data_IF_418434458921
#
_entry.id   IF_418434458921
#
_cell.length_a   1.000
_cell.length_b   1.000
_cell.length_c   1.000
_cell.angle_alpha   90.00
_cell.angle_beta   90.00
_cell.angle_gamma   90.00
#
_symmetry.space_group_name_H-M   'P 1'
#
loop_
_entity.id
_entity.type
_entity.pdbx_description
1 polymer ?
#
# COMPACT_ATOMS: atom_id res chain seq x y z
N UNK A 1 9.58 -20.76 -20.27
CA UNK A 1 8.43 -21.15 -20.69
C UNK A 1 7.11 -19.82 -19.46
N UNK A 2 7.44 -18.44 -19.63
CA UNK A 2 6.94 -18.16 -18.20
C UNK A 2 5.23 -18.20 -17.95
N UNK A 3 5.23 -18.69 -16.21
CA UNK A 3 4.00 -18.94 -15.73
C UNK A 3 3.07 -17.98 -15.97
N UNK A 4 3.40 -16.64 -16.22
CA UNK A 4 2.58 -15.36 -16.42
C UNK A 4 1.25 -15.89 -17.41
N UNK A 5 1.65 -16.33 -18.55
CA UNK A 5 0.64 -16.80 -19.52
C UNK A 5 -0.64 -17.49 -18.97
N UNK A 6 -0.49 -18.27 -18.24
CA UNK A 6 -1.56 -19.11 -18.01
C UNK A 6 -2.32 -18.27 -16.68
N UNK A 7 -2.38 -17.72 -16.09
CA UNK A 7 -2.51 -16.81 -15.15
C UNK A 7 -3.25 -15.48 -15.66
N UNK A 8 -2.63 -15.02 -16.52
CA UNK A 8 -3.10 -14.04 -17.12
C UNK A 8 -4.93 -14.18 -18.45
N UNK A 9 -5.04 -15.20 -18.66
CA UNK A 9 -6.05 -16.01 -19.52
C UNK A 9 -7.40 -16.35 -18.55
N UNK A 10 -7.10 -16.27 -17.06
CA UNK A 10 -7.70 -16.86 -16.18
C UNK A 10 -8.10 -15.53 -14.57
N UNK A 11 -8.25 -14.88 -15.03
CA UNK A 11 -8.47 -13.47 -14.18
C UNK A 11 -9.39 -13.81 -13.49
N UNK A 12 -10.54 -14.19 -13.53
CA UNK A 12 -11.83 -14.29 -12.70
C UNK A 12 -11.77 -15.52 -11.43
N UNK A 13 -10.62 -16.83 -11.90
CA UNK A 13 -10.01 -17.39 -11.33
C UNK A 13 -9.00 -17.42 -10.23
N UNK A 14 -8.65 -16.16 -10.73
CA UNK A 14 -7.08 -15.70 -10.08
C UNK A 14 -7.87 -14.89 -8.66
N UNK A 15 -8.93 -14.30 -8.86
CA UNK A 15 -10.20 -13.48 -7.85
C UNK A 15 -10.33 -14.45 -7.43
N UNK A 16 -10.80 -15.75 -7.69
CA UNK A 16 -11.58 -17.11 -6.99
C UNK A 16 -10.50 -17.36 -6.06
N UNK A 17 -9.14 -17.37 -6.14
CA UNK A 17 -7.92 -18.02 -5.55
C UNK A 17 -7.55 -16.75 -4.61
N UNK A 18 -7.61 -15.37 -5.01
CA UNK A 18 -7.42 -14.30 -4.07
C UNK A 18 -8.23 -14.52 -2.80
N UNK A 19 -9.43 -14.73 -2.98
CA UNK A 19 -10.16 -14.42 -1.72
C UNK A 19 -10.25 -15.76 -1.38
N UNK A 20 -10.04 -16.99 -2.06
CA UNK A 20 -10.31 -18.15 -0.95
C UNK A 20 -8.99 -18.07 0.38
N UNK A 21 -7.99 -17.81 -0.91
CA UNK A 21 -6.61 -17.53 0.54
C UNK A 21 -6.36 -16.19 1.04
N UNK A 22 -7.25 -15.20 1.06
CA UNK A 22 -6.90 -13.96 1.66
C UNK A 22 -7.87 -13.78 2.20
N UNK A 23 -9.46 -13.70 1.61
CA UNK A 23 -10.38 -12.59 2.48
C UNK A 23 -11.12 -13.78 3.23
N UNK A 24 -11.31 -15.27 2.89
CA UNK A 24 -11.54 -16.70 3.80
C UNK A 24 -10.49 -16.88 4.85
N UNK A 25 -9.19 -16.64 3.95
CA UNK A 25 -8.31 -16.95 4.74
C UNK A 25 -7.84 -18.95 5.02
N UNK A 26 -7.28 -19.21 5.86
CA UNK A 26 -6.88 -20.21 5.75
C UNK A 26 -7.11 -21.58 5.49
N UNK A 27 -6.63 -21.93 4.39
CA UNK A 27 -7.35 -23.44 3.26
C UNK A 27 -6.58 -24.39 3.93
N UNK A 28 -6.65 -25.61 4.21
CA UNK A 28 -6.61 -26.77 3.84
C UNK A 28 -6.54 -27.92 2.84
N UNK A 29 -6.42 -28.91 2.66
CA UNK A 29 -6.56 -29.50 1.18
C UNK A 29 -7.75 -30.39 1.37
N UNK A 30 -7.95 -30.86 2.62
CA UNK A 30 -9.54 -31.86 3.15
C UNK A 30 -10.52 -30.54 3.49
N UNK A 31 -10.27 -28.81 4.57
CA UNK A 31 -11.35 -28.17 3.91
C UNK A 31 -11.95 -27.65 2.67
N UNK A 32 -10.79 -28.32 1.65
CA UNK A 32 -11.81 -27.38 0.49
C UNK A 32 -12.59 -28.20 -0.14
N UNK A 33 -14.07 -28.21 0.68
CA UNK A 33 -15.21 -28.87 -0.17
C UNK A 33 -15.43 -28.37 -1.17
N UNK A 34 -14.79 -27.53 -1.72
CA UNK A 34 -16.47 -26.52 -3.10
C UNK A 34 -15.53 -27.74 -4.53
N UNK A 35 -14.45 -27.92 -4.09
CA UNK A 35 -13.39 -28.67 -5.28
C UNK A 35 -12.68 -29.77 -4.93
N UNK A 36 -12.29 -30.55 -6.20
CA UNK A 36 -11.25 -32.02 -5.65
C UNK A 36 -9.97 -31.65 -5.10
N UNK A 37 -9.14 -31.94 -4.61
CA UNK A 37 -7.81 -31.67 -3.96
C UNK A 37 -7.21 -31.80 -4.97
N UNK A 38 -6.44 -32.19 -6.13
CA UNK A 38 -5.95 -32.13 -7.10
C UNK A 38 -6.55 -30.14 -7.29
N UNK A 39 -7.72 -30.10 -7.51
CA UNK A 39 -7.81 -28.64 -7.64
C UNK A 39 -7.19 -27.57 -7.09
N UNK A 40 -7.12 -27.58 -5.52
CA UNK A 40 -6.59 -27.28 -4.43
C UNK A 40 -4.97 -27.07 -4.82
N UNK A 41 -4.55 -28.39 -4.85
CA UNK A 41 -2.75 -28.35 -4.99
C UNK A 41 -2.47 -27.21 -6.36
N UNK A 42 -3.44 -27.35 -7.15
CA UNK A 42 -3.38 -26.73 -8.93
C UNK A 42 -3.36 -24.90 -8.37
N UNK A 43 -4.36 -24.46 -7.87
CA UNK A 43 -4.68 -23.34 -7.48
C UNK A 43 -3.70 -22.93 -6.11
N UNK A 44 -3.06 -23.68 -5.62
CA UNK A 44 -2.10 -23.44 -4.38
C UNK A 44 -0.68 -22.71 -4.70
N UNK A 45 -0.08 -23.62 -6.25
CA UNK A 45 0.67 -23.80 -6.63
C UNK A 45 0.92 -22.66 -7.55
N UNK A 46 -0.15 -22.22 -8.12
CA UNK A 46 -0.12 -20.63 -8.80
C UNK A 46 -0.48 -19.63 -7.96
N UNK A 47 -0.84 -19.54 -7.12
CA UNK A 47 -0.93 -18.23 -5.82
C UNK A 47 0.52 -18.25 -5.39
N UNK A 48 0.95 -19.31 -5.42
CA UNK A 48 2.26 -19.64 -5.14
C UNK A 48 3.43 -19.39 -5.74
N UNK A 49 3.50 -19.30 -7.07
CA UNK A 49 4.14 -19.01 -8.20
C UNK A 49 3.65 -17.41 -8.58
N UNK A 50 2.75 -16.38 -7.39
CA UNK A 50 3.13 -14.84 -7.96
C UNK A 50 3.03 -14.12 -6.57
N UNK A 51 2.88 -14.63 -5.40
CA UNK A 51 2.47 -14.19 -3.81
C UNK A 51 3.19 -15.66 -2.72
N UNK A 52 4.09 -16.36 -3.47
CA UNK A 52 4.88 -16.82 -2.50
C UNK A 52 5.41 -16.84 -1.47
N UNK A 53 6.02 -15.39 -1.83
CA UNK A 53 6.85 -14.75 -0.84
C UNK A 53 5.68 -14.26 0.78
N UNK A 54 4.83 -14.31 0.10
CA UNK A 54 3.55 -13.28 0.84
C UNK A 54 2.46 -14.35 1.20
N UNK A 55 3.49 -15.60 1.00
CA UNK A 55 2.46 -17.17 1.51
C UNK A 55 3.21 -17.78 3.04
N UNK A 56 2.26 -18.13 3.77
CA UNK A 56 2.40 -18.42 5.11
C UNK A 56 1.53 -19.56 5.30
N UNK A 57 2.14 -21.22 6.13
CA UNK A 57 1.31 -21.81 6.67
C UNK A 57 1.26 -22.10 7.93
N UNK A 58 -0.29 -22.91 9.07
CA UNK A 58 0.27 -23.39 9.95
C UNK A 58 -0.05 -24.33 9.42
N UNK A 59 0.14 -25.65 10.75
CA UNK A 59 0.17 -27.29 10.79
C UNK A 59 -0.55 -27.44 11.57
N UNK A 60 -1.84 -27.79 11.34
CA UNK A 60 -3.00 -28.63 12.12
C UNK A 60 -3.03 -29.83 11.93
N UNK A 61 -3.41 -30.63 12.94
CA UNK A 61 -3.74 -32.13 12.98
C UNK A 61 -4.46 -32.38 11.56
N UNK A 62 -5.25 -31.40 11.31
CA UNK A 62 -6.35 -31.73 9.76
C UNK A 62 -5.46 -31.77 8.44
N UNK A 63 -4.18 -30.96 8.75
CA UNK A 63 -3.02 -30.90 8.01
C UNK A 63 -2.77 -29.73 7.67
N UNK A 64 -2.23 -29.28 6.65
CA UNK A 64 -1.00 -27.80 6.14
C UNK A 64 -2.60 -26.63 5.73
N UNK A 65 -2.53 -25.75 6.68
CA UNK A 65 -3.62 -24.71 6.38
C UNK A 65 -2.54 -23.29 5.64
N UNK A 66 -2.97 -23.37 4.70
CA UNK A 66 -2.18 -21.95 3.76
C UNK A 66 -2.98 -20.89 3.82
N UNK A 67 -2.28 -19.39 4.04
CA UNK A 67 -3.11 -18.29 3.89
C UNK A 67 -1.99 -17.35 3.48
N UNK A 68 -2.45 -16.21 3.18
CA UNK A 68 -1.70 -15.26 2.42
C UNK A 68 -1.66 -13.99 3.49
N UNK A 69 -0.32 -13.83 3.87
CA UNK A 69 0.35 -12.33 4.88
C UNK A 69 0.71 -11.69 4.12
N UNK A 70 0.30 -10.18 4.10
CA UNK A 70 0.99 -9.55 3.43
C UNK A 70 1.59 -8.27 4.45
N UNK A 71 2.51 -7.58 4.78
CA UNK A 71 3.12 -7.67 5.92
C UNK A 71 3.27 -5.69 4.67
N UNK A 72 2.24 -4.59 5.02
CA UNK A 72 2.60 -3.54 3.72
C UNK A 72 3.42 -2.47 4.32
N UNK A 73 3.97 -2.59 5.17
CA UNK A 73 5.47 -1.70 6.03
C UNK A 73 6.39 -1.74 5.55
N UNK A 74 6.82 -3.51 4.99
CA UNK A 74 7.82 -4.08 4.32
C UNK A 74 8.06 -4.09 2.90
N UNK A 75 6.83 -3.92 2.50
CA UNK A 75 6.53 -4.25 0.76
C UNK A 75 6.21 -2.58 0.50
N UNK A 76 7.42 -2.20 -0.67
CA UNK A 76 6.59 -0.85 -1.12
C UNK A 76 5.51 -1.18 -1.87
N UNK A 77 4.70 -2.25 -2.58
CA UNK A 77 3.91 -1.78 -3.20
C UNK A 77 2.79 -3.39 -2.98
N UNK A 78 1.11 -2.94 -3.04
CA UNK A 78 0.93 -4.34 -2.83
C UNK A 78 0.91 -5.40 -4.07
N UNK A 79 1.63 -6.32 -3.09
CA UNK A 79 1.49 -7.18 -4.54
C UNK A 79 0.09 -8.32 -5.09
N UNK A 80 -1.07 -7.69 -4.50
CA UNK A 80 -2.39 -8.09 -5.00
C UNK A 80 -2.60 -7.68 -6.39
N UNK A 81 -2.29 -6.55 -6.61
CA UNK A 81 -1.89 -5.59 -7.55
C UNK A 81 -1.62 -6.16 -9.20
N UNK A 82 -0.38 -6.75 -8.32
CA UNK A 82 0.67 -7.51 -9.83
C UNK A 82 -0.67 -8.43 -10.51
N UNK A 83 -1.54 -9.21 -9.99
CA UNK A 83 -2.92 -9.90 -10.52
C UNK A 83 -3.65 -8.99 -11.46
N UNK A 84 -4.00 -7.90 -10.72
CA UNK A 84 -4.69 -6.86 -11.61
C UNK A 84 -3.94 -6.33 -12.94
N UNK A 85 -2.99 -5.30 -12.75
CA UNK A 85 -2.00 -4.84 -13.79
C UNK A 85 -1.98 -6.24 -14.78
N UNK A 86 -1.52 -6.87 -14.57
CA UNK A 86 -1.51 -8.23 -15.88
C UNK A 86 -2.31 -8.62 -16.61
N UNK A 87 -4.03 -8.52 -15.92
CA UNK A 87 -5.18 -7.94 -16.80
C UNK A 87 -5.47 -6.86 -17.55
N UNK A 88 -4.96 -5.67 -16.49
CA UNK A 88 -5.37 -4.33 -17.51
C UNK A 88 -4.71 -3.84 -18.18
N UNK A 89 -3.36 -4.00 -18.12
CA UNK A 89 -2.42 -3.51 -18.98
C UNK A 89 -1.29 -4.32 -18.96
N UNK A 90 -0.46 -4.47 -20.26
CA UNK A 90 1.04 -4.63 -20.12
C UNK A 90 1.73 -3.63 -19.70
N UNK A 91 2.86 -3.90 -19.57
CA UNK A 91 4.15 -2.42 -19.94
C UNK A 91 3.58 -1.94 -21.19
N UNK A 92 3.65 -2.74 -22.23
CA UNK A 92 3.66 -2.05 -23.60
C UNK A 92 2.41 -1.60 -23.93
N UNK A 93 1.01 -2.00 -23.27
CA UNK A 93 -0.28 -1.01 -23.25
C UNK A 93 0.02 0.42 -22.37
N UNK A 94 0.58 0.50 -21.67
CA UNK A 94 0.80 1.95 -20.76
C UNK A 94 1.87 2.95 -21.84
N UNK A 95 2.83 2.09 -22.12
CA UNK A 95 4.14 2.90 -23.03
C UNK A 95 3.12 3.42 -24.02
N UNK A 96 2.66 2.52 -24.57
CA UNK A 96 1.81 3.12 -26.53
C UNK A 96 0.50 3.98 -25.95
N UNK A 97 -0.17 3.77 -24.83
CA UNK A 97 -0.89 4.83 -23.96
C UNK A 97 -0.75 6.20 -24.24
N UNK A 98 0.22 6.22 -23.33
CA UNK A 98 1.01 7.67 -23.68
C UNK A 98 1.73 8.40 -24.64
N UNK A 99 2.47 7.22 -25.76
CA UNK A 99 3.25 7.78 -26.63
C UNK A 99 2.08 7.92 -27.72
N UNK A 100 0.71 7.57 -27.94
CA UNK A 100 -0.51 7.77 -28.88
C UNK A 100 -0.91 9.25 -28.33
N UNK A 101 -1.20 8.93 -27.07
CA UNK A 101 -1.94 10.61 -26.21
C UNK A 101 -0.90 11.81 -26.59
N UNK A 102 0.73 11.63 -26.50
CA UNK A 102 1.62 12.68 -26.77
C UNK A 102 1.49 12.99 -27.86
N UNK A 103 1.62 11.79 -29.22
CA UNK A 103 1.52 11.89 -30.68
C UNK A 103 0.17 12.95 -31.03
N UNK A 104 -0.94 12.81 -30.27
CA UNK A 104 -2.33 13.18 -30.75
C UNK A 104 -2.82 14.02 -29.59
N UNK A 105 -1.85 14.50 -29.17
CA UNK A 105 -1.91 15.67 -27.96
C UNK A 105 -2.94 16.48 -28.11
N UNK A 106 -3.33 16.65 -29.34
CA UNK A 106 -4.45 18.35 -29.76
C UNK A 106 -5.54 17.94 -30.96
N UNK A 107 -6.78 18.00 -30.90
CA UNK A 107 -7.40 17.75 -31.13
C UNK A 107 -7.50 17.97 -33.47
N UNK A 108 -6.20 18.83 -33.43
CA UNK A 108 -6.00 20.09 -34.72
C UNK A 108 -5.13 19.31 -35.28
N UNK A 109 -4.25 17.88 -34.12
CA UNK A 109 -3.17 17.35 -34.70
C UNK A 109 -4.07 15.70 -35.46
N UNK A 110 -3.51 15.65 -36.66
CA UNK A 110 -4.09 14.34 -37.30
C UNK A 110 -2.99 13.50 -37.82
N UNK A 111 -2.72 12.25 -37.63
CA UNK A 111 -1.67 11.32 -38.12
C UNK A 111 -2.39 10.08 -38.86
N UNK A 112 -2.11 9.73 -39.90
CA UNK A 112 -2.18 8.16 -40.68
C UNK A 112 -1.53 7.49 -39.73
N UNK A 113 -1.69 5.87 -39.84
CA UNK A 113 -0.85 5.10 -39.08
C UNK A 113 0.72 4.76 -39.26
N UNK A 114 0.98 4.75 -40.40
CA UNK A 114 2.69 4.78 -41.04
C UNK A 114 3.18 6.18 -40.46
N UNK A 115 2.32 7.26 -40.43
CA UNK A 115 3.06 8.38 -39.68
C UNK A 115 3.16 8.15 -37.95
N UNK A 116 2.01 7.37 -37.27
CA UNK A 116 2.02 6.91 -35.81
C UNK A 116 3.52 6.49 -35.91
N UNK A 117 3.13 5.06 -36.36
CA UNK A 117 4.31 4.53 -36.12
C UNK A 117 6.12 4.75 -36.18
N UNK A 118 6.47 5.47 -37.87
CA UNK A 118 7.55 6.04 -37.20
C UNK A 118 7.57 6.84 -35.94
N UNK A 119 6.68 8.15 -35.65
CA UNK A 119 7.14 9.08 -34.68
C UNK A 119 7.33 8.07 -33.28
N UNK A 120 6.38 6.71 -33.36
CA UNK A 120 6.63 5.82 -31.85
C UNK A 120 8.37 5.83 -32.44
N UNK A 121 8.57 4.94 -33.30
CA UNK A 121 10.01 4.51 -33.17
C UNK A 121 10.84 5.63 -33.18
N UNK A 122 11.31 6.60 -33.68
CA UNK A 122 11.38 7.47 -33.90
C UNK A 122 12.24 8.54 -32.85
N UNK A 123 11.48 9.16 -32.23
CA UNK A 123 10.84 9.97 -31.14
C UNK A 123 11.46 9.19 -30.03
N UNK A 124 10.47 7.88 -29.57
CA UNK A 124 9.76 7.57 -28.27
C UNK A 124 10.61 6.46 -27.54
N UNK A 125 10.31 5.44 -28.56
CA UNK A 125 11.71 4.09 -27.93
C UNK A 125 13.08 4.12 -28.45
N UNK A 126 13.56 4.91 -29.36
CA UNK A 126 15.02 5.47 -29.60
C UNK A 126 15.69 5.79 -28.00
N UNK A 127 15.03 6.19 -27.33
CA UNK A 127 15.38 6.75 -25.92
C UNK A 127 15.51 5.66 -24.64
N UNK A 128 14.81 4.47 -25.14
CA UNK A 128 14.70 3.51 -23.95
C UNK A 128 16.11 2.08 -23.61
N UNK A 129 16.67 2.14 -22.79
CA UNK A 129 17.19 0.94 -22.75
C UNK A 129 16.86 -0.32 -23.48
N UNK A 130 15.79 -0.54 -23.16
CA UNK A 130 15.35 -1.92 -23.52
C UNK A 130 14.47 -2.16 -24.74
N UNK A 131 14.83 -3.05 -26.00
CA UNK A 131 14.09 -2.79 -27.04
C UNK A 131 12.48 -2.98 -26.88
N UNK A 132 12.03 -2.33 -26.53
CA UNK A 132 10.71 -2.13 -26.75
C UNK A 132 9.96 -1.98 -28.41
N UNK A 133 8.97 -3.16 -28.93
CA UNK A 133 8.90 -2.69 -30.45
C UNK A 133 7.08 -3.03 -30.11
N UNK A 134 6.82 -2.15 -30.99
CA UNK A 134 5.28 -2.29 -31.28
C UNK A 134 5.10 -2.14 -32.83
N UNK A 135 4.42 -3.76 -33.04
CA UNK A 135 4.30 -4.12 -34.72
C UNK A 135 2.93 -3.40 -34.65
N UNK A 136 2.77 -3.16 -36.18
CA UNK A 136 1.50 -2.35 -36.86
C UNK A 136 0.13 -2.79 -36.44
N UNK A 137 0.16 -4.04 -36.24
CA UNK A 137 -1.43 -4.71 -35.74
C UNK A 137 -1.69 -4.46 -34.47
N UNK A 138 -0.72 -4.31 -33.55
CA UNK A 138 -0.59 -3.79 -31.97
C UNK A 138 -1.52 -2.03 -31.96
N UNK A 139 -0.67 -1.56 -33.00
CA UNK A 139 -0.77 -0.19 -32.64
C UNK A 139 -2.07 0.95 -33.22
N UNK A 140 -2.81 -0.52 -34.29
CA UNK A 140 -3.66 -0.96 -35.47
C UNK A 140 -4.93 -1.18 -34.86
N UNK A 141 -5.02 -2.11 -33.78
CA UNK A 141 -5.92 -2.04 -32.70
C UNK A 141 -5.94 -1.57 -31.51
N UNK A 142 -5.01 -0.66 -31.15
CA UNK A 142 -5.21 0.38 -29.92
C UNK A 142 -5.86 1.06 -30.37
N UNK A 143 -5.60 2.10 -31.51
CA UNK A 143 -6.03 3.18 -32.65
C UNK A 143 -7.69 2.79 -32.45
N UNK A 144 -8.17 1.63 -32.55
CA UNK A 144 -9.28 1.00 -33.16
C UNK A 144 -10.03 1.13 -31.67
N UNK A 145 -9.76 0.41 -30.49
CA UNK A 145 -10.05 0.42 -29.26
C UNK A 145 -10.34 2.22 -28.92
N UNK A 146 -9.60 2.73 -28.56
CA UNK A 146 -9.79 4.28 -28.50
C UNK A 146 -10.77 5.22 -29.42
N UNK A 147 -11.09 4.58 -30.46
CA UNK A 147 -12.54 5.20 -31.38
C UNK A 147 -13.51 4.54 -30.78
N UNK A 148 -13.88 3.25 -30.49
CA UNK A 148 -14.45 2.93 -29.88
C UNK A 148 -15.19 3.33 -28.74
N UNK A 149 -14.10 3.89 -27.68
CA UNK A 149 -14.36 4.35 -26.73
C UNK A 149 -14.41 5.75 -26.84
N UNK A 150 -14.31 6.51 -28.38
CA UNK A 150 -15.14 8.27 -28.15
C UNK A 150 -14.05 8.76 -27.97
N UNK A 151 -12.77 8.48 -27.68
CA UNK A 151 -11.33 9.06 -27.71
C UNK A 151 -10.96 9.71 -28.49
N UNK A 152 -10.57 9.03 -29.87
CA UNK A 152 -10.23 9.61 -30.86
C UNK A 152 -11.43 9.41 -31.74
N UNK A 153 -10.58 10.00 -33.11
CA UNK A 153 -11.54 9.93 -33.87
C UNK A 153 -10.74 9.65 -35.23
N UNK A 154 -11.38 8.75 -35.66
CA UNK A 154 -10.58 7.97 -37.18
C UNK A 154 -11.86 9.10 -38.47
N UNK A 155 -10.72 9.85 -39.63
CA UNK A 155 -11.18 10.21 -40.73
C UNK A 155 -10.81 9.42 -41.92
N UNK A 156 -11.52 9.09 -42.72
CA UNK A 156 -10.94 8.77 -44.12
C UNK A 156 -11.21 9.91 -44.67
N UNK A 157 -9.70 10.17 -45.35
CA UNK A 157 -9.39 10.66 -46.95
C UNK A 157 -8.72 9.79 -47.96
N UNK A 158 -9.53 9.75 -48.91
CA UNK A 158 -9.51 8.85 -50.24
C UNK A 158 -8.97 7.04 -49.54
N UNK A 159 -7.72 7.21 -49.65
CA UNK A 159 -7.38 5.61 -49.23
C UNK A 159 -6.30 5.67 -47.82
N UNK A 160 -6.28 6.91 -46.71
CA UNK A 160 -5.82 6.73 -45.94
C UNK A 160 -7.04 7.10 -44.50
N UNK A 161 -6.49 6.73 -43.69
CA UNK A 161 -7.48 6.84 -42.79
C UNK A 161 -6.56 7.81 -42.07
N UNK A 162 -7.00 8.49 -41.20
CA UNK A 162 -6.63 9.71 -40.14
C UNK A 162 -6.90 9.64 -38.73
N UNK A 163 -5.98 9.53 -37.97
CA UNK A 163 -6.54 9.57 -36.39
C UNK A 163 -6.17 11.11 -35.69
N UNK A 164 -7.00 11.81 -35.07
CA UNK A 164 -7.30 12.88 -33.93
C UNK A 164 -7.64 12.69 -32.93
N UNK A 165 -7.13 13.47 -32.17
CA UNK A 165 -8.48 13.12 -30.28
C UNK A 165 -9.61 14.05 -30.54
N UNK A 166 -10.51 13.19 -29.83
CA UNK A 166 -11.91 13.77 -30.03
C UNK A 166 -11.63 15.27 -29.38
N UNK A 167 -12.80 16.46 -30.52
CA UNK A 167 -13.01 17.67 -29.33
C UNK A 167 -13.36 17.23 -28.06
N UNK A 168 -14.14 16.66 -27.59
CA UNK A 168 -14.73 16.31 -26.42
C UNK A 168 -15.01 14.69 -26.38
N UNK A 169 -15.02 14.19 -24.76
CA UNK A 169 -15.03 13.49 -24.52
C UNK A 169 -16.42 13.25 -23.68
N UNK A 170 -17.08 11.85 -24.08
CA UNK A 170 -18.18 11.90 -22.93
C UNK A 170 -17.51 11.35 -21.61
N UNK A 171 -17.83 11.89 -20.79
CA UNK A 171 -17.48 11.13 -19.58
C UNK A 171 -18.79 10.73 -18.46
N UNK A 172 -19.68 11.00 -18.93
CA UNK A 172 -21.04 10.76 -18.29
C UNK A 172 -21.24 9.09 -17.37
N UNK A 173 -20.37 8.35 -18.40
CA UNK A 173 -20.50 6.52 -18.68
C UNK A 173 -19.20 6.55 -17.30
N UNK A 174 -18.55 7.38 -16.77
CA UNK A 174 -17.70 7.10 -15.83
C UNK A 174 -17.39 7.69 -14.59
N UNK A 175 -19.08 8.44 -14.55
CA UNK A 175 -19.80 8.92 -13.58
C UNK A 175 -18.86 8.34 -11.86
N UNK A 176 -20.07 7.28 -11.78
CA UNK A 176 -19.38 6.79 -10.77
C UNK A 176 -17.83 6.35 -10.41
N UNK A 177 -16.82 6.04 -11.59
CA UNK A 177 -15.40 6.24 -11.60
C UNK A 177 -14.80 7.21 -10.81
N UNK A 178 -15.43 8.55 -11.46
CA UNK A 178 -14.90 9.59 -10.73
C UNK A 178 -15.35 9.85 -9.25
N UNK A 179 -16.55 9.50 -9.31
CA UNK A 179 -16.94 9.42 -7.80
C UNK A 179 -16.35 8.95 -6.69
N UNK A 180 -15.79 7.40 -7.37
CA UNK A 180 -15.04 6.67 -6.50
C UNK A 180 -13.16 7.09 -6.55
N UNK A 181 -12.88 8.12 -7.34
CA UNK A 181 -11.36 8.23 -7.08
C UNK A 181 -11.56 10.44 -6.33
N UNK A 182 -12.81 10.54 -6.36
CA UNK A 182 -12.97 11.67 -5.81
C UNK A 182 -11.84 11.88 -4.69
N UNK A 183 -11.95 11.21 -3.73
CA UNK A 183 -11.30 11.53 -2.36
C UNK A 183 -9.75 10.78 -2.43
N UNK A 184 -9.01 10.41 -3.60
CA UNK A 184 -7.68 10.28 -4.04
C UNK A 184 -7.07 11.35 -4.41
N UNK A 185 -6.06 12.00 -3.77
CA UNK A 185 -5.22 12.60 -4.19
C UNK A 185 -4.01 12.26 -4.84
N UNK A 186 -3.35 12.83 -6.13
CA UNK A 186 -4.03 14.58 -6.60
C UNK A 186 -5.66 14.18 -7.67
N UNK A 187 -6.00 12.50 -8.18
CA UNK A 187 -7.13 12.27 -8.60
C UNK A 187 -8.04 12.92 -8.70
N UNK A 188 -8.40 13.09 -6.84
CA UNK A 188 -9.67 13.68 -6.73
C UNK A 188 -9.82 15.17 -6.56
N UNK A 189 -8.64 16.00 -6.90
CA UNK A 189 -9.35 17.44 -7.47
C UNK A 189 -9.26 17.11 -8.53
N UNK A 190 -9.04 16.85 -9.88
CA UNK A 190 -9.38 16.27 -11.20
C UNK A 190 -10.71 15.79 -11.06
N UNK A 191 -11.19 14.70 -10.24
CA UNK A 191 -12.41 14.08 -10.88
C UNK A 191 -13.35 14.94 -9.94
N UNK A 192 -13.22 15.62 -8.82
CA UNK A 192 -14.53 16.64 -8.10
C UNK A 192 -14.56 18.14 -9.39
N UNK A 193 -13.39 18.38 -9.94
CA UNK A 193 -14.02 19.54 -11.30
C UNK A 193 -14.49 18.99 -12.29
N UNK A 194 -14.56 17.70 -12.44
CA UNK A 194 -15.57 17.23 -13.57
C UNK A 194 -16.97 17.07 -13.34
N UNK A 195 -16.63 16.30 -11.78
CA UNK A 195 -17.85 15.82 -11.42
C UNK A 195 -18.91 17.45 -10.78
N UNK A 196 -18.37 18.16 -10.75
CA UNK A 196 -19.00 19.70 -10.53
C UNK A 196 -19.66 20.28 -11.89
N UNK A 197 -19.06 19.43 -12.84
CA UNK A 197 -19.63 20.26 -14.14
C UNK A 197 -20.66 18.86 -14.90
N UNK A 198 -20.75 17.73 -14.54
CA UNK A 198 -22.00 17.29 -14.57
C UNK A 198 -23.00 17.45 -13.53
N UNK A 199 -24.11 16.73 -14.20
CA UNK A 199 -25.68 17.37 -13.86
C UNK A 199 -26.05 15.93 -12.93
N UNK A 200 -25.21 14.91 -13.58
CA UNK A 200 -25.90 13.57 -12.14
C UNK A 200 -25.43 13.35 -11.04
N UNK A 201 -26.29 13.27 -10.30
CA UNK A 201 -25.82 12.79 -9.07
C UNK A 201 -25.94 11.28 -8.96
N UNK A 202 -24.70 10.72 -8.66
CA UNK A 202 -24.72 9.35 -8.07
C UNK A 202 -24.72 9.47 -6.81
N UNK A 203 -25.10 8.21 -6.34
CA UNK A 203 -25.44 7.75 -5.09
C UNK A 203 -24.75 6.42 -4.54
N UNK A 204 -23.84 5.67 -5.85
CA UNK A 204 -23.61 4.74 -5.50
C UNK A 204 -21.93 4.34 -4.65
N UNK A 205 -21.96 5.74 -4.26
CA UNK A 205 -20.49 5.98 -3.20
C UNK A 205 -20.89 6.75 -2.58
N UNK A 206 -20.94 6.68 -0.96
CA UNK A 206 -20.42 7.39 0.20
C UNK A 206 -19.23 7.10 0.82
N UNK A 207 -18.40 8.23 0.96
CA UNK A 207 -17.21 8.15 1.43
C UNK A 207 -17.59 8.70 3.07
N UNK A 208 -17.13 7.54 4.06
CA UNK A 208 -17.10 7.73 5.19
C UNK A 208 -16.45 8.70 6.07
N UNK A 209 -15.21 8.53 5.43
CA UNK A 209 -14.08 9.72 6.12
C UNK A 209 -13.68 10.16 5.27
N UNK A 210 -12.99 11.78 5.05
CA UNK A 210 -12.61 12.10 4.35
C UNK A 210 -10.97 12.86 4.53
N UNK A 211 -10.17 12.85 3.62
CA UNK A 211 -8.56 12.67 4.17
C UNK A 211 -8.16 14.03 3.43
N UNK A 212 -8.73 15.18 4.10
CA UNK A 212 -8.03 16.75 4.03
C UNK A 212 -6.80 17.16 4.42
N UNK A 213 -6.40 16.71 4.71
CA UNK A 213 -4.08 15.76 4.52
C UNK A 213 -4.15 15.56 2.82
N UNK A 214 -4.37 14.65 2.67
CA UNK A 214 -4.37 14.36 1.03
C UNK A 214 -4.03 16.52 -0.10
N UNK A 215 -5.13 17.05 0.27
CA UNK A 215 -4.90 18.51 -0.44
C UNK A 215 -4.23 19.11 0.55
N UNK A 216 -4.14 19.09 1.63
CA UNK A 216 -3.34 20.46 2.04
C UNK A 216 -1.82 19.96 1.81
N UNK A 217 -1.85 18.98 1.94
CA UNK A 217 -0.03 18.51 2.17
C UNK A 217 0.72 18.12 0.17
N UNK A 218 -0.05 18.50 -0.39
CA UNK A 218 0.68 18.46 -2.23
C UNK A 218 1.85 18.96 -2.28
N UNK A 219 2.38 20.39 -2.13
CA UNK A 219 3.11 21.45 -2.03
C UNK A 219 4.42 20.77 -1.11
N UNK A 220 4.31 20.45 0.04
CA UNK A 220 5.18 19.47 0.72
C UNK A 220 5.67 18.38 0.38
N UNK A 221 5.03 18.10 -0.01
CA UNK A 221 4.78 16.68 -1.00
C UNK A 221 6.09 16.60 -1.89
N UNK A 222 5.30 17.49 -2.47
CA UNK A 222 6.07 17.69 -4.05
C UNK A 222 7.41 17.88 -4.02
N UNK A 223 7.76 18.97 -2.42
CA UNK A 223 9.31 19.79 -2.72
C UNK A 223 10.10 18.69 -2.20
N UNK A 224 9.28 17.78 -1.07
CA UNK A 224 10.38 16.51 -0.41
C UNK A 224 10.31 15.10 -1.88
N UNK A 225 9.62 15.08 -2.26
CA UNK A 225 9.77 13.94 -3.51
C UNK A 225 10.77 14.27 -4.39
N UNK A 226 10.99 15.96 -4.19
CA UNK A 226 12.37 16.36 -5.35
C UNK A 226 13.94 16.27 -4.97
N UNK A 227 13.88 16.48 -3.17
CA UNK A 227 14.45 16.57 -2.48
C UNK A 227 15.13 15.20 -2.37
N UNK A 228 14.42 13.84 -2.62
CA UNK A 228 14.48 12.98 -2.08
C UNK A 228 15.18 12.32 -3.71
N UNK A 229 14.61 12.58 -4.69
CA UNK A 229 14.87 12.67 -6.32
C UNK A 229 16.43 13.11 -6.23
N UNK A 230 16.77 14.25 -6.54
CA UNK A 230 18.00 14.50 -6.23
C UNK A 230 18.64 14.71 -5.00
N UNK A 231 18.90 13.99 -3.97
CA UNK A 231 19.79 12.91 -2.84
C UNK A 231 20.31 14.10 -2.29
N UNK A 232 19.09 15.56 -1.44
CA UNK A 232 19.31 16.30 -0.94
C UNK A 232 18.85 16.51 0.32
N UNK A 233 19.74 17.43 1.46
CA UNK A 233 19.17 17.95 2.35
C UNK A 233 18.17 18.70 2.48
N UNK A 234 17.28 18.97 3.12
CA UNK A 234 16.58 19.70 3.23
C UNK A 234 15.79 20.95 4.53
N UNK A 235 16.10 22.10 4.59
CA UNK A 235 15.53 22.56 6.18
C UNK A 235 13.95 22.56 5.60
N UNK A 236 13.25 22.33 7.28
CA UNK A 236 11.85 21.97 7.44
C UNK A 236 11.26 22.97 8.51
N UNK A 237 10.30 23.41 8.79
CA UNK A 237 9.41 24.16 9.72
C UNK A 237 8.23 22.89 10.24
N UNK A 238 8.71 22.31 11.15
CA UNK A 238 7.88 21.63 11.86
C UNK A 238 7.11 22.07 12.93
N UNK A 239 5.89 22.32 12.90
CA UNK A 239 4.79 22.11 14.19
C UNK A 239 4.38 21.61 14.76
N UNK A 240 4.60 20.92 15.87
CA UNK A 240 4.31 19.57 17.04
C UNK A 240 3.06 20.44 18.06
N UNK A 241 1.87 19.99 18.02
CA UNK A 241 1.40 19.83 19.22
C UNK A 241 1.68 19.91 20.50
N UNK A 242 2.71 19.46 20.50
CA UNK A 242 3.39 19.18 22.01
C UNK A 242 3.89 20.35 22.52
N UNK A 243 4.27 21.18 21.52
CA UNK A 243 5.22 22.70 22.19
C UNK A 243 4.73 23.84 21.50
N UNK A 244 3.51 24.02 20.88
CA UNK A 244 2.87 25.11 20.60
C UNK A 244 3.90 25.90 19.69
N UNK A 245 4.94 25.20 19.09
CA UNK A 245 6.31 26.50 18.62
C UNK A 245 6.66 25.80 17.45
N UNK A 246 6.57 26.72 16.31
CA UNK A 246 7.75 25.89 15.40
C UNK A 246 9.00 25.63 15.32
N UNK A 247 8.94 24.58 14.97
CA UNK A 247 10.85 23.99 14.65
C UNK A 247 11.21 24.03 13.89
N UNK A 248 12.23 24.50 13.25
CA UNK A 248 13.19 24.57 12.04
C UNK A 248 14.37 23.86 12.63
N UNK A 249 14.49 22.75 11.29
CA UNK A 249 15.11 21.64 11.67
C UNK A 249 15.84 20.90 10.29
N UNK A 250 17.26 21.04 10.53
CA UNK A 250 17.76 20.40 8.81
C UNK A 250 18.32 18.74 8.52
N UNK A 251 17.17 18.23 7.26
CA UNK A 251 16.96 16.53 7.53
C UNK A 251 17.16 16.48 6.09
N UNK A 252 17.78 15.10 6.04
CA UNK A 252 17.63 14.31 4.64
C UNK A 252 16.52 13.51 4.76
N UNK A 253 15.07 13.51 3.58
CA UNK A 253 14.01 13.01 4.01
C UNK A 253 14.37 11.64 3.08
N UNK A 254 13.90 10.53 3.94
CA UNK A 254 14.37 9.29 2.59
C UNK A 254 13.08 8.45 2.29
N UNK A 255 11.88 8.68 3.05
CA UNK A 255 10.77 8.29 2.94
C UNK A 255 9.66 8.29 3.59
N UNK A 256 8.50 8.48 2.25
CA UNK A 256 6.94 8.67 2.71
C UNK A 256 6.42 7.47 3.20
N UNK A 257 5.98 7.42 4.47
CA UNK A 257 5.20 6.61 4.70
C UNK A 257 3.79 6.45 4.89
N UNK A 258 2.36 6.10 3.60
CA UNK A 258 0.87 6.10 4.36
C UNK A 258 0.58 4.84 4.54
N UNK A 259 -0.10 5.94 5.70
CA UNK A 259 -1.05 4.95 6.41
C UNK A 259 -2.02 4.33 5.47
N UNK A 260 -2.53 3.42 5.48
CA UNK A 260 -3.76 3.18 4.29
C UNK A 260 -5.17 2.97 5.31
N UNK A 261 -5.09 3.04 6.38
CA UNK A 261 -6.08 2.60 7.36
C UNK A 261 -6.31 4.41 7.51
N UNK A 262 -5.88 4.91 7.86
CA UNK A 262 -6.27 6.71 8.02
C UNK A 262 -5.40 7.76 7.17
N UNK A 263 -5.67 7.33 6.00
CA UNK A 263 -4.48 8.39 5.07
C UNK A 263 -3.11 9.03 5.76
N UNK A 264 -3.25 8.92 6.56
CA UNK A 264 -2.21 10.08 7.28
C UNK A 264 -0.62 9.49 6.80
N UNK A 265 0.05 10.97 6.61
CA UNK A 265 1.07 10.36 5.81
C UNK A 265 2.39 10.70 7.01
N UNK A 266 3.53 10.03 6.53
CA UNK A 266 4.81 10.29 7.91
C UNK A 266 6.23 10.18 6.91
N UNK A 267 7.03 11.32 6.98
CA UNK A 267 8.72 11.54 6.15
C UNK A 267 8.60 10.63 7.20
N UNK A 268 9.98 9.86 6.80
CA UNK A 268 11.20 9.30 7.08
C UNK A 268 12.44 9.72 7.16
N UNK A 269 12.75 10.45 7.76
CA UNK A 269 14.09 11.12 7.60
C UNK A 269 15.08 11.11 8.51
N UNK A 270 16.35 11.55 7.88
CA UNK A 270 17.50 11.76 8.96
C UNK A 270 17.99 12.46 9.54
N UNK A 271 18.27 12.97 10.90
CA UNK A 271 18.74 14.38 11.03
C UNK A 271 20.22 14.59 11.88
N UNK A 272 20.59 15.18 10.51
CA UNK A 272 22.26 14.91 10.60
C UNK A 272 22.89 15.57 12.15
N UNK A 273 22.53 16.64 12.69
CA UNK A 273 22.91 17.37 13.81
C UNK A 273 22.52 16.33 14.64
N UNK A 274 22.00 15.53 15.02
CA UNK A 274 21.59 14.12 15.69
C UNK A 274 22.26 12.91 15.61
N UNK A 275 22.21 13.00 14.93
CA UNK A 275 23.20 11.36 13.94
C UNK A 275 22.04 10.26 14.56
N UNK A 276 20.55 11.10 14.19
CA UNK A 276 19.42 9.77 14.13
C UNK A 276 18.35 10.03 13.19
N UNK A 277 17.65 8.48 13.10
CA UNK A 277 16.21 8.95 12.27
C UNK A 277 15.11 9.20 13.46
N UNK A 278 14.62 9.92 12.50
CA UNK A 278 13.11 10.10 12.94
C UNK A 278 11.73 10.59 11.75
N UNK A 279 10.67 10.39 12.29
CA UNK A 279 9.52 10.40 11.48
C UNK A 279 9.18 11.85 11.74
N UNK A 280 7.97 12.34 10.84
CA UNK A 280 7.07 13.15 10.98
C UNK A 280 6.39 13.28 10.80
N UNK A 281 5.42 13.78 10.72
CA UNK A 281 3.85 13.89 10.32
C UNK A 281 4.12 15.31 9.19
N UNK A 282 3.70 14.35 8.04
CA UNK A 282 3.81 15.67 6.94
C UNK A 282 2.64 16.61 6.74
N UNK A 283 1.93 16.79 7.43
CA UNK A 283 0.68 17.37 7.42
C UNK A 283 1.36 18.95 8.85
N UNK A 284 2.25 18.23 9.79
CA UNK A 284 2.90 19.46 10.49
C UNK A 284 4.26 19.82 9.87
N UNK A 285 4.29 19.62 8.55
CA UNK A 285 5.86 20.19 7.38
C UNK A 285 5.13 21.34 7.02
N UNK A 286 6.39 22.26 7.28
CA UNK A 286 6.09 23.55 6.08
C UNK A 286 7.24 24.35 5.79
N UNK A 287 7.54 25.34 4.87
CA UNK A 287 8.68 26.06 4.49
C UNK A 287 10.00 24.81 4.01
N UNK A 288 9.49 23.71 3.31
CA UNK A 288 10.61 22.97 2.84
C UNK A 288 11.12 23.43 1.72
N UNK A 289 12.94 23.66 2.32
CA UNK A 289 13.80 24.00 1.70
C UNK A 289 14.91 23.64 1.06
N UNK A 290 14.94 23.12 -0.23
CA UNK A 290 16.20 21.66 -0.68
C UNK A 290 17.32 22.69 -0.42
N UNK A 291 18.71 21.96 0.16
CA UNK A 291 20.38 22.27 0.48
C UNK A 291 20.54 21.74 -0.50
N UNK A 292 22.14 21.11 0.02
CA UNK A 292 23.19 20.52 -1.36
C UNK A 292 22.75 19.70 -0.83
N UNK A 293 23.11 18.73 -2.08
CA UNK A 293 23.40 17.56 -2.10
C UNK A 293 23.89 16.46 -0.82
N UNK A 294 23.66 15.61 -0.89
CA UNK A 294 24.01 14.24 0.60
C UNK A 294 24.65 13.35 -0.07
N UNK A 295 25.81 13.01 0.25
CA UNK A 295 26.52 11.75 -0.63
C UNK A 295 26.57 10.49 0.61
N UNK A 296 25.81 10.61 1.41
CA UNK A 296 25.41 9.26 2.63
C UNK A 296 23.86 9.22 2.32
N UNK A 297 23.75 9.50 1.21
CA UNK A 297 21.73 9.22 1.05
C UNK A 297 21.65 8.04 0.98
N UNK A 298 21.97 7.33 -0.23
CA UNK A 298 21.80 5.89 -0.19
C UNK A 298 22.31 4.89 0.76
N UNK A 299 22.96 5.33 1.63
CA UNK A 299 23.85 4.80 2.60
C UNK A 299 22.57 4.77 3.79
N UNK A 300 21.91 5.84 4.10
CA UNK A 300 21.24 6.52 5.41
C UNK A 300 19.83 5.54 4.51
N UNK A 301 19.17 5.15 3.11
CA UNK A 301 18.21 5.00 3.15
C UNK A 301 18.05 2.97 2.98
N UNK A 302 19.05 2.52 2.80
CA UNK A 302 20.05 1.15 3.14
C UNK A 302 19.79 0.72 4.49
N UNK A 303 20.03 1.64 5.57
CA UNK A 303 20.31 1.36 6.89
C UNK A 303 18.33 1.95 7.29
N UNK A 304 17.43 2.66 6.86
CA UNK A 304 16.57 2.99 7.04
C UNK A 304 15.75 1.52 6.49
N UNK A 305 16.06 0.37 5.59
CA UNK A 305 15.23 -0.51 5.01
C UNK A 305 15.65 -1.44 6.11
N UNK A 306 16.94 -1.77 6.87
CA UNK A 306 17.08 -2.69 7.63
C UNK A 306 16.21 -2.60 9.03
N UNK A 307 16.49 -1.14 9.50
CA UNK A 307 15.56 -0.85 10.28
C UNK A 307 13.79 -1.11 10.63
N UNK A 308 13.16 -1.38 9.07
CA UNK A 308 12.38 -1.71 8.89
C UNK A 308 11.66 -2.76 9.76
N UNK A 309 12.56 -3.77 9.03
CA UNK A 309 12.31 -5.16 10.11
C UNK A 309 12.20 -5.07 11.12
N UNK A 310 12.35 -4.38 12.39
CA UNK A 310 12.38 -3.88 13.44
C UNK A 310 11.53 -3.01 13.98
N UNK A 311 10.36 -2.10 13.33
CA UNK A 311 9.38 -1.50 12.91
C UNK A 311 8.27 -1.87 13.56
N UNK A 312 7.66 -1.58 14.59
CA UNK A 312 5.58 -1.69 14.37
C UNK A 312 5.27 -0.97 13.74
N UNK A 313 5.87 0.73 13.76
CA UNK A 313 4.79 1.39 13.20
C UNK A 313 6.02 2.60 12.42
N UNK A 314 5.87 3.27 12.70
CA UNK A 314 6.65 4.61 12.23
C UNK A 314 7.85 5.54 13.20
N UNK A 315 8.02 4.98 14.49
CA UNK A 315 8.78 5.22 15.57
C UNK A 315 10.13 4.24 15.38
N UNK A 316 11.10 4.84 15.26
CA UNK A 316 12.67 4.59 16.11
C UNK A 316 12.78 5.04 17.10
N UNK A 317 12.96 4.41 18.45
CA UNK A 317 13.71 5.44 19.59
C UNK A 317 14.81 4.58 19.34
N UNK A 318 16.17 5.55 19.88
CA UNK A 318 17.23 5.45 20.54
C UNK A 318 17.52 6.04 21.76
N UNK A 319 18.34 4.51 22.65
CA UNK A 319 18.84 4.77 23.80
C UNK A 319 19.13 6.59 23.64
N UNK A 320 19.31 7.13 25.08
CA UNK A 320 19.87 8.28 25.26
C UNK A 320 21.57 8.15 24.68
N UNK A 321 21.99 7.25 24.26
CA UNK A 321 23.54 7.43 24.07
C UNK A 321 23.76 7.29 22.40
N UNK A 322 22.54 7.09 21.65
CA UNK A 322 21.94 7.09 20.41
C UNK A 322 22.32 5.33 19.89
N UNK A 323 22.22 4.49 20.64
CA UNK A 323 22.90 3.33 20.13
C UNK A 323 21.05 2.31 20.03
N UNK A 324 21.43 1.96 19.06
CA UNK A 324 19.70 1.13 18.83
C UNK A 324 19.42 -0.04 20.13
N UNK A 325 18.03 0.78 20.44
CA UNK A 325 17.42 0.10 21.43
C UNK A 325 15.87 -0.90 21.15
N UNK A 326 16.19 -1.93 21.51
CA UNK A 326 15.03 -2.99 21.00
C UNK A 326 13.92 -2.76 22.23
N UNK A 327 12.73 -2.84 22.17
CA UNK A 327 11.37 -3.06 23.59
C UNK A 327 11.43 -4.65 23.12
N UNK A 328 11.64 -5.82 24.32
CA UNK A 328 10.49 -7.06 23.76
C UNK A 328 9.23 -6.78 24.43
N UNK A 329 8.57 -7.22 23.36
CA UNK A 329 7.19 -7.56 23.64
C UNK A 329 6.21 -9.21 23.59
N UNK A 330 5.90 -9.55 24.41
CA UNK A 330 5.63 -10.83 24.28
C UNK A 330 4.53 -10.72 25.39
N UNK A 331 3.17 -11.52 24.61
CA UNK A 331 1.51 -11.38 25.30
C UNK A 331 1.31 -12.84 25.27
N UNK A 332 0.52 -13.68 25.82
CA UNK A 332 0.28 -15.16 25.89
C UNK A 332 -1.51 -14.42 25.69
N UNK A 333 -2.20 -15.30 24.35
CA UNK A 333 -3.77 -15.33 24.65
C UNK A 333 -4.17 -16.43 24.77
N UNK A 334 -5.38 -16.61 25.55
CA UNK A 334 -6.06 -18.05 25.21
C UNK A 334 -7.73 -18.13 24.64
N UNK A 335 -7.99 -18.76 24.04
CA UNK A 335 -9.53 -18.62 23.75
C UNK A 335 -9.81 -19.89 23.42
N UNK A 336 -11.25 -19.69 23.17
CA UNK A 336 -12.56 -20.88 23.80
C UNK A 336 -12.94 -21.33 22.35
N UNK A 337 -13.33 -22.46 22.05
CA UNK A 337 -13.70 -23.35 21.43
C UNK A 337 -14.72 -22.21 20.59
N UNK A 338 -14.62 -22.65 19.10
CA UNK A 338 -15.01 -22.05 18.14
C UNK A 338 -14.26 -20.26 17.81
N UNK A 339 -13.54 -19.68 18.76
CA UNK A 339 -12.87 -19.00 18.79
C UNK A 339 -11.77 -18.70 17.65
N UNK A 340 -11.60 -19.89 16.56
CA UNK A 340 -10.60 -19.39 15.25
C UNK A 340 -10.05 -18.15 14.97
N UNK A 341 -11.07 -17.32 14.08
CA UNK A 341 -10.98 -16.36 13.96
C UNK A 341 -10.38 -15.27 14.60
N UNK A 342 -9.90 -15.26 15.94
CA UNK A 342 -8.80 -14.65 16.55
C UNK A 342 -7.33 -15.46 16.43
N UNK A 343 -7.41 -16.63 16.50
CA UNK A 343 -5.92 -17.05 15.89
C UNK A 343 -5.36 -16.72 14.73
N UNK A 344 -6.48 -16.76 14.09
CA UNK A 344 -5.98 -15.89 12.42
C UNK A 344 -5.91 -14.95 12.40
N UNK A 345 -6.62 -13.79 13.24
CA UNK A 345 -6.18 -13.04 12.96
C UNK A 345 -4.97 -12.32 13.60
N UNK A 346 -4.48 -12.96 15.05
CA UNK A 346 -3.09 -13.01 15.67
C UNK A 346 -1.90 -13.00 14.43
N UNK A 347 -2.28 -14.82 13.55
CA UNK A 347 -1.46 -14.87 12.69
C UNK A 347 -1.12 -13.76 11.50
N UNK A 348 -2.02 -13.47 10.88
CA UNK A 348 -2.24 -12.39 9.60
C UNK A 348 -1.98 -11.24 10.42
N UNK A 349 -1.92 -10.72 11.18
CA UNK A 349 -1.55 -9.09 12.45
C UNK A 349 -0.21 -9.05 12.71
N UNK A 350 0.36 -10.00 13.44
CA UNK A 350 1.40 -10.36 13.96
C UNK A 350 2.83 -9.49 13.15
N UNK A 351 2.79 -9.25 11.98
CA UNK A 351 3.75 -8.12 11.43
C UNK A 351 5.40 -8.57 11.91
N UNK A 352 6.01 -8.08 12.62
CA UNK A 352 7.47 -8.10 12.74
C UNK A 352 7.80 -9.29 13.85
N UNK A 353 6.22 -9.25 14.47
CA UNK A 353 6.12 -10.59 15.24
C UNK A 353 6.27 -12.29 14.92
N UNK A 354 6.47 -13.06 16.27
CA UNK A 354 6.29 -13.97 15.96
C UNK A 354 4.96 -15.10 16.54
N UNK A 355 4.47 -16.18 16.25
CA UNK A 355 3.42 -16.40 16.65
C UNK A 355 3.49 -18.32 17.02
N UNK A 356 3.63 -18.35 18.53
CA UNK A 356 3.77 -19.89 18.50
C UNK A 356 2.65 -20.08 19.40
N UNK A 357 2.58 -21.20 18.95
CA UNK A 357 1.17 -22.52 19.79
C UNK A 357 1.95 -23.16 20.76
N UNK A 358 0.97 -22.82 21.92
CA UNK A 358 1.81 -23.49 23.56
C UNK A 358 1.39 -24.64 23.75
N UNK A 359 -0.40 -24.28 22.99
CA UNK A 359 -1.26 -26.15 23.36
C UNK A 359 -2.21 -25.52 22.76
N UNK A 360 -3.55 -26.28 22.41
CA UNK A 360 -4.56 -26.18 22.01
C UNK A 360 -5.54 -25.05 21.82
N UNK A 361 -5.33 -24.71 22.60
CA UNK A 361 -6.08 -23.14 22.91
C UNK A 361 -5.11 -21.38 23.42
N UNK A 362 -4.04 -22.15 23.98
CA UNK A 362 -3.09 -20.82 24.13
C UNK A 362 -1.81 -20.64 22.86
N UNK A 363 -1.59 -19.42 22.66
CA UNK A 363 -0.95 -19.27 21.80
C UNK A 363 -0.18 -17.88 22.19
N UNK A 364 1.60 -17.93 21.97
CA UNK A 364 2.46 -16.93 22.53
C UNK A 364 2.20 -15.92 21.21
N UNK A 365 2.51 -14.81 21.44
CA UNK A 365 3.10 -13.84 20.67
C UNK A 365 3.99 -12.95 20.90
N UNK A 366 5.44 -12.85 20.41
CA UNK A 366 6.67 -12.51 20.56
C UNK A 366 7.24 -11.06 19.91
N UNK A 367 7.48 -10.18 20.26
CA UNK A 367 8.17 -9.34 19.01
C UNK A 367 9.21 -8.52 19.60
N UNK A 368 10.37 -8.10 19.03
CA UNK A 368 11.65 -7.08 19.62
C UNK A 368 11.25 -5.90 18.55
N UNK A 369 11.52 -4.78 18.86
CA UNK A 369 11.05 -3.28 18.24
C UNK A 369 11.58 -2.67 19.23
N UNK A 370 11.33 -1.30 18.08
CA UNK A 370 12.07 0.15 18.59
C UNK A 370 11.49 1.00 19.67
N UNK A 371 9.32 0.55 19.20
CA UNK A 371 8.78 1.34 20.28
C UNK A 371 7.26 0.54 20.77
N UNK A 372 7.30 -0.18 21.46
CA UNK A 372 6.13 -1.27 21.81
C UNK A 372 5.16 -0.21 22.29
N UNK A 373 5.12 1.19 22.40
CA UNK A 373 4.48 2.08 22.64
C UNK A 373 2.71 2.05 21.46
N UNK A 374 3.38 1.85 20.27
CA UNK A 374 2.81 1.43 18.93
C UNK A 374 2.01 0.44 18.66
N UNK A 375 2.45 -0.82 19.33
CA UNK A 375 1.56 -1.99 19.82
C UNK A 375 0.69 -1.77 20.44
N UNK A 376 0.23 -0.94 21.79
CA UNK A 376 -0.88 -1.12 22.27
C UNK A 376 -2.12 -0.79 21.99
N UNK A 377 -2.36 -0.63 20.89
CA UNK A 377 -3.98 0.15 20.13
C UNK A 377 -4.03 -1.22 19.55
N UNK A 378 -3.20 -2.38 19.02
CA UNK A 378 -3.41 -3.60 18.31
C UNK A 378 -3.41 -4.50 19.65
N UNK A 379 -2.83 -4.49 20.64
CA UNK A 379 -2.96 -5.57 21.83
C UNK A 379 -3.85 -5.28 22.48
N UNK A 380 -4.49 -4.29 22.64
CA UNK A 380 -6.14 -3.93 23.59
C UNK A 380 -6.77 -4.64 22.47
N UNK A 381 -6.97 -4.92 21.26
CA UNK A 381 -7.98 -5.88 20.63
C UNK A 381 -8.03 -7.36 21.00
N UNK A 382 -7.46 -7.81 21.71
CA UNK A 382 -7.28 -9.61 22.42
C UNK A 382 -7.34 -8.90 23.91
N UNK A 383 -8.15 -8.04 24.24
CA UNK A 383 -8.44 -8.30 25.72
C UNK A 383 -9.08 -9.04 25.96
N UNK A 384 -9.37 -9.50 27.25
CA UNK A 384 -10.37 -10.65 27.21
C UNK A 384 -9.71 -12.47 27.29
N UNK A 385 -8.96 -11.75 26.14
CA UNK A 385 -7.92 -13.31 26.03
C UNK A 385 -6.67 -13.21 26.51
N UNK A 386 -6.16 -11.87 27.05
CA UNK A 386 -4.63 -12.02 27.63
C UNK A 386 -4.61 -12.59 28.71
N UNK A 387 -3.93 -13.70 29.01
CA UNK A 387 -3.14 -14.06 30.06
C UNK A 387 -2.30 -14.32 30.75
N UNK A 388 -1.42 -13.56 29.88
CA UNK A 388 -0.10 -13.49 30.20
C UNK A 388 0.23 -12.36 29.38
N UNK A 389 1.56 -11.66 30.11
CA UNK A 389 1.75 -10.23 29.49
C UNK A 389 3.01 -9.95 30.23
N UNK A 390 4.88 -9.52 28.83
CA UNK A 390 5.61 -9.42 29.65
C UNK A 390 6.49 -8.58 28.20
N UNK A 391 6.11 -6.96 29.13
CA UNK A 391 7.11 -6.34 28.13
C UNK A 391 8.45 -5.83 28.59
N UNK A 392 9.23 -5.33 28.14
CA UNK A 392 10.72 -4.45 28.92
C UNK A 392 10.83 -3.58 29.07
N UNK A 393 9.58 -2.85 28.41
CA UNK A 393 8.81 -1.64 28.60
C UNK A 393 7.88 -1.90 29.92
N UNK A 394 8.41 -1.80 31.02
CA UNK A 394 7.35 -2.37 32.30
C UNK A 394 6.31 -0.72 31.85
N UNK A 395 6.64 0.64 31.57
CA UNK A 395 5.37 1.50 31.66
C UNK A 395 4.43 0.90 31.00
N UNK A 396 4.36 1.17 29.56
CA UNK A 396 3.75 0.45 29.12
C UNK A 396 2.61 -0.57 29.40
N UNK A 397 3.60 -1.81 29.97
CA UNK A 397 2.97 -2.49 30.25
C UNK A 397 2.04 -2.67 31.27
N UNK A 398 2.41 -1.99 32.52
CA UNK A 398 1.85 -0.81 33.67
C UNK A 398 0.70 -0.12 33.25
N UNK A 399 0.63 0.59 32.11
CA UNK A 399 -0.59 1.27 31.93
C UNK A 399 -1.23 0.68 31.18
N UNK A 400 -0.83 -0.54 30.31
CA UNK A 400 -2.01 -1.09 30.12
C UNK A 400 -3.15 -1.92 31.20
N UNK A 401 -2.37 -2.73 32.07
CA UNK A 401 -2.73 -3.17 32.78
C UNK A 401 -3.62 -2.40 33.62
N UNK A 402 -2.90 -0.88 33.92
CA UNK A 402 -4.03 0.33 34.77
C UNK A 402 -5.10 0.79 33.49
N UNK A 403 -5.13 0.43 32.86
CA UNK A 403 -5.90 1.06 32.10
C UNK A 403 -7.72 -0.22 32.38
N UNK A 404 -6.72 -1.21 32.46
CA UNK A 404 -8.05 -2.29 32.55
C UNK A 404 -8.62 -1.92 33.90
N UNK A 405 -7.39 -1.74 34.96
CA UNK A 405 -8.27 -1.56 36.24
C UNK A 405 -8.85 -0.49 36.05
N UNK A 406 -8.92 0.33 35.79
CA UNK A 406 -9.97 1.92 35.80
C UNK A 406 -10.85 1.05 34.80
N UNK A 407 -10.94 0.50 34.06
CA UNK A 407 -12.06 0.34 33.24
C UNK A 407 -13.01 -0.84 33.99
N UNK A 408 -12.64 -1.62 35.03
CA UNK A 408 -13.59 -2.71 35.89
C UNK A 408 -13.97 -1.56 36.75
N UNK A 409 -13.42 -0.22 37.34
CA UNK A 409 -13.57 0.21 38.44
C UNK A 409 -15.08 1.22 37.61
N UNK A 410 -15.23 1.99 36.36
CA UNK A 410 -15.86 2.85 36.01
C UNK A 410 -17.33 1.35 35.44
N UNK A 411 -17.22 0.46 35.20
CA UNK A 411 -18.59 -0.43 35.04
C UNK A 411 -18.75 -0.98 36.08
N UNK A 412 -18.32 -0.72 37.62
CA UNK A 412 -18.92 -0.86 39.23
C UNK A 412 -18.40 -2.85 39.13
N UNK A 413 -17.65 -3.09 38.15
CA UNK A 413 -16.91 -4.52 38.53
C UNK A 413 -16.14 -5.06 39.39
N UNK A 414 -15.74 -3.73 40.67
CA UNK A 414 -14.52 -4.10 41.56
C UNK A 414 -15.30 -4.78 42.86
N UNK A 415 -16.63 -5.32 42.93
CA UNK A 415 -17.02 -6.32 44.17
C UNK A 415 -16.73 -7.29 43.81
N UNK A 416 -16.00 -7.83 44.49
CA UNK A 416 -16.20 -9.42 44.32
C UNK A 416 -14.86 -10.08 43.35
N UNK A 417 -14.30 -10.19 42.92
CA UNK A 417 -13.31 -11.33 42.41
C UNK A 417 -12.31 -11.65 43.56
N UNK A 418 -12.94 -12.56 43.65
CA UNK A 418 -12.50 -13.41 44.97
C UNK A 418 -11.42 -14.24 44.41
N UNK A 419 -10.26 -14.23 45.00
CA UNK A 419 -8.96 -15.13 44.88
C UNK A 419 -8.86 -16.44 44.16
#
# INVERSE_FOLDING_TARGET
>A
MSTYNELIKNFERIRSYMRDFYVYGFKSRDGYQSKSARSYDDERRRMESWLGDHMSFVRTPEGKNVFISIDSRTIPHNPLYNAWKAKSFTDGDITLHFILFDILHDPTVRRNLPEILSEIDEKYLAGFQAPLMFDESTVRKKLKEYCEAGILIAEKEGRKVYYRRADSTDVSSLTDVLHYYSEVAPCGVIGSFILDKEVTDTDSFTFKHHYITGAIDSGVLAALFTAMREKRAVTVTNMSRRKDLPRRSRIIPLRILISAQNGRQHLFAYLPDFNSFNSYRVDYLSNVKPEDPTPRFDELRAELDRMQSKMWGVSVKRNKWGNEHLEHVEFTIRVEEGEDYIVKRLYREKRVGTVEKLDEHTYRFYADVYDSSELKPWVRTFICRIVKMNFSNRTIENQFKNDLKEMYRMYGLDGEVKP
#
